data_IF_378164499332
#
_entry.id   IF_378164499332
#
_cell.length_a   1.000
_cell.length_b   1.000
_cell.length_c   1.000
_cell.angle_alpha   90.00
_cell.angle_beta   90.00
_cell.angle_gamma   90.00
#
_symmetry.space_group_name_H-M   'P 1'
#
loop_
_entity.id
_entity.type
_entity.pdbx_description
1 polymer ?
#
# COMPACT_ATOMS: atom_id res chain seq x y z
N UNK A 1 -8.02 -15.03 16.35
CA UNK A 1 -7.76 -14.68 14.98
C UNK A 1 -6.99 -13.64 14.85
N UNK A 2 -5.53 -13.57 14.22
CA UNK A 2 -4.75 -12.89 14.70
C UNK A 2 -5.32 -11.49 13.13
N UNK A 3 -5.08 -10.59 13.02
CA UNK A 3 -4.94 -9.54 11.90
C UNK A 3 -3.81 -9.90 11.21
N UNK A 4 -4.00 -9.52 9.59
CA UNK A 4 -3.18 -9.84 8.77
C UNK A 4 -2.68 -8.54 8.72
N UNK A 5 -0.66 -9.09 9.09
CA UNK A 5 0.29 -8.53 8.72
C UNK A 5 1.01 -8.35 7.27
N UNK A 6 0.67 -6.54 6.78
CA UNK A 6 1.13 -6.60 5.31
C UNK A 6 2.69 -6.46 5.18
N UNK A 7 3.38 -6.05 6.37
CA UNK A 7 5.08 -6.05 6.55
C UNK A 7 5.41 -7.54 6.46
N UNK A 8 4.70 -8.11 6.42
CA UNK A 8 5.29 -9.22 6.08
C UNK A 8 5.76 -10.20 4.73
N UNK A 9 6.33 -11.46 4.56
CA UNK A 9 6.90 -11.92 3.10
C UNK A 9 5.26 -12.24 2.03
N UNK A 10 4.72 -12.54 2.97
CA UNK A 10 3.37 -12.81 2.19
C UNK A 10 2.43 -11.36 1.85
N UNK A 11 2.60 -10.82 3.13
CA UNK A 11 1.92 -9.17 2.74
C UNK A 11 2.75 -8.54 1.85
N UNK A 12 3.68 -8.72 1.35
CA UNK A 12 4.45 -7.57 0.35
C UNK A 12 3.99 -8.16 -0.90
N UNK A 13 4.16 -9.28 -0.63
CA UNK A 13 4.31 -10.35 -2.22
C UNK A 13 2.53 -10.07 -2.82
N UNK A 14 1.75 -9.71 -1.77
CA UNK A 14 -0.08 -9.67 -2.14
C UNK A 14 0.44 -8.26 -2.74
N UNK A 15 1.14 -7.09 -1.87
CA UNK A 15 1.34 -6.01 -2.40
C UNK A 15 1.41 -5.77 -3.57
N UNK A 16 2.75 -6.26 -4.21
CA UNK A 16 3.45 -6.13 -5.12
C UNK A 16 2.39 -7.20 -6.43
N UNK A 17 1.89 -7.82 -6.12
CA UNK A 17 0.78 -8.46 -6.92
C UNK A 17 0.18 -7.57 -7.40
N UNK A 18 -0.48 -6.87 -6.28
CA UNK A 18 -2.13 -5.98 -6.56
C UNK A 18 -1.30 -4.73 -7.72
N UNK A 19 -0.13 -4.43 -7.18
CA UNK A 19 0.50 -3.64 -7.92
C UNK A 19 1.30 -3.73 -9.80
N UNK A 20 1.89 -4.87 -9.26
CA UNK A 20 1.68 -5.54 -11.06
C UNK A 20 1.00 -5.05 -11.89
N UNK A 21 -0.40 -5.55 -11.55
CA UNK A 21 -1.92 -5.10 -12.62
C UNK A 21 -2.18 -3.92 -12.96
N UNK A 22 -1.46 -2.95 -11.76
CA UNK A 22 -1.97 -1.23 -12.36
C UNK A 22 -0.86 -0.96 -12.37
N UNK A 23 0.73 -0.69 -12.01
CA UNK A 23 1.41 -0.36 -12.57
C UNK A 23 2.29 -0.38 -13.55
N UNK A 24 3.21 0.33 -14.54
CA UNK A 24 3.68 0.37 -15.97
C UNK A 24 5.32 -0.09 -15.45
N UNK A 25 5.76 -0.49 -14.14
CA UNK A 25 6.81 -0.51 -13.80
C UNK A 25 7.05 -1.29 -11.97
N UNK A 26 8.13 -2.62 -12.05
CA UNK A 26 8.00 -2.76 -10.80
C UNK A 26 7.90 -1.68 -9.36
N UNK A 27 7.57 -2.22 -8.50
CA UNK A 27 7.72 -1.21 -6.99
C UNK A 27 9.15 -1.85 -6.69
N UNK A 28 9.67 -0.76 -6.02
CA UNK A 28 10.87 -1.27 -5.50
C UNK A 28 10.90 -1.56 -4.41
N UNK A 29 11.55 -2.28 -3.74
CA UNK A 29 11.60 -3.00 -2.29
C UNK A 29 11.42 -2.21 -1.00
N UNK A 30 11.95 -0.73 -0.99
CA UNK A 30 11.68 0.46 0.08
C UNK A 30 10.69 0.93 -0.29
N UNK A 31 9.49 0.72 -1.45
CA UNK A 31 8.64 1.69 -1.60
C UNK A 31 7.34 0.56 -0.60
N UNK A 32 7.47 -0.85 -1.18
CA UNK A 32 6.66 -1.79 -0.41
C UNK A 32 6.87 -1.56 1.22
N UNK A 33 7.88 -1.86 1.46
CA UNK A 33 8.48 -1.43 3.02
C UNK A 33 7.34 -0.43 3.47
N UNK A 34 7.27 0.92 3.20
CA UNK A 34 7.24 1.52 3.55
C UNK A 34 5.71 1.79 3.20
N UNK A 35 4.87 1.16 2.43
CA UNK A 35 3.56 0.76 1.94
C UNK A 35 2.84 -0.19 2.91
N UNK A 36 4.04 -1.09 3.11
CA UNK A 36 3.33 -2.27 4.29
C UNK A 36 2.93 -2.06 5.20
N UNK A 37 4.06 -0.95 5.84
CA UNK A 37 3.86 -0.73 7.46
C UNK A 37 2.91 0.44 7.37
N UNK A 38 2.79 1.38 6.53
CA UNK A 38 1.57 2.40 6.11
C UNK A 38 0.08 1.08 6.31
N UNK A 39 0.33 0.27 5.83
CA UNK A 39 -1.24 -0.24 5.43
C UNK A 39 -1.44 -1.51 7.48
N UNK A 40 -0.58 -1.50 8.08
CA UNK A 40 -0.37 -2.12 8.89
C UNK A 40 -0.95 -0.90 9.83
N UNK A 41 -0.82 0.32 9.68
CA UNK A 41 -1.39 1.31 10.58
C UNK A 41 -0.12 1.81 11.48
N UNK A 42 0.77 1.66 11.06
CA UNK A 42 2.58 2.41 11.34
C UNK A 42 2.57 3.57 10.92
N UNK A 43 2.95 4.54 11.78
CA UNK A 43 3.28 6.31 11.26
C UNK A 43 4.69 5.56 10.49
N UNK A 44 5.39 5.98 9.41
CA UNK A 44 6.44 6.01 8.38
C UNK A 44 7.18 7.52 8.43
N UNK A 45 8.85 7.23 9.28
CA UNK A 45 9.26 8.28 8.49
C UNK A 45 10.35 7.48 7.53
N UNK A 46 9.99 8.00 6.38
CA UNK A 46 10.86 7.39 5.57
C UNK A 46 12.24 8.16 4.66
N UNK A 47 13.25 8.34 4.62
CA UNK A 47 14.06 9.12 4.54
C UNK A 47 15.05 8.36 2.99
N UNK A 48 14.04 9.32 2.36
CA UNK A 48 15.01 8.65 0.36
C UNK A 48 15.14 10.14 -0.22
N UNK A 49 16.03 9.75 -1.04
CA UNK A 49 16.62 11.21 -1.87
C UNK A 49 15.69 11.61 -2.38
N UNK A 50 16.04 12.92 -3.14
CA UNK A 50 15.46 13.67 -4.09
C UNK A 50 14.91 12.52 -5.63
N UNK A 51 14.05 12.63 -6.09
CA UNK A 51 13.90 12.13 -7.41
C UNK A 51 13.67 9.96 -6.97
N UNK A 52 13.73 9.76 -5.97
CA UNK A 52 13.60 8.22 -5.81
C UNK A 52 12.24 7.76 -5.47
N UNK A 53 11.21 8.77 -5.85
CA UNK A 53 9.78 8.02 -5.78
C UNK A 53 8.82 8.02 -4.68
N UNK A 54 9.45 9.40 -3.49
CA UNK A 54 8.65 9.59 -2.57
C UNK A 54 7.01 9.42 -2.77
N UNK A 55 6.83 10.58 -3.61
CA UNK A 55 5.13 10.88 -4.14
C UNK A 55 4.60 9.29 -5.03
N UNK A 56 5.76 8.86 -5.66
CA UNK A 56 5.33 7.53 -6.39
C UNK A 56 4.75 6.03 -5.21
N UNK A 57 5.23 6.38 -3.98
CA UNK A 57 5.30 5.12 -3.03
C UNK A 57 3.60 5.99 -2.37
N UNK A 58 3.46 7.03 -2.18
CA UNK A 58 1.81 7.05 -1.98
C UNK A 58 0.94 6.93 -2.68
N UNK A 59 0.81 7.04 -4.08
CA UNK A 59 0.84 6.89 -5.34
C UNK A 59 0.46 5.25 -5.67
N UNK A 60 1.38 4.82 -5.43
CA UNK A 60 1.44 2.80 -5.42
C UNK A 60 0.13 2.72 -3.93
N UNK A 61 0.65 3.25 -2.79
CA UNK A 61 -0.49 2.64 -1.71
C UNK A 61 -1.85 3.49 -1.71
N UNK A 62 -2.04 4.07 -2.83
CA UNK A 62 -3.52 4.31 -2.82
C UNK A 62 -4.00 3.15 -4.13
N UNK A 63 -3.41 2.85 -4.69
CA UNK A 63 -3.75 1.68 -5.87
C UNK A 63 -3.74 0.20 -4.82
N UNK A 64 -2.91 0.07 -3.97
CA UNK A 64 -2.99 -0.96 -3.07
C UNK A 64 -3.94 -1.00 -2.35
N UNK A 65 -5.15 0.07 -1.64
CA UNK A 65 -5.82 0.60 -0.93
C UNK A 65 -7.43 0.41 -2.05
N UNK A 66 -7.70 0.23 -3.07
CA UNK A 66 -7.76 0.52 -4.39
C UNK A 66 -8.23 -0.95 -4.92
N UNK A 67 -7.29 -1.40 -4.68
CA UNK A 67 -7.36 -3.21 -5.45
C UNK A 67 -7.34 -3.73 -3.94
N UNK A 68 -7.72 -3.45 -2.69
CA UNK A 68 -8.47 -4.30 -1.66
C UNK A 68 -9.49 -4.20 -1.49
N UNK A 69 -9.95 -3.32 -1.95
CA UNK A 69 -11.31 -2.46 -1.61
C UNK A 69 -12.44 -3.37 -2.56
N UNK A 70 -11.67 -3.67 -3.84
CA UNK A 70 -12.24 -4.47 -5.00
C UNK A 70 -13.07 -5.93 -4.53
N UNK A 71 -11.55 -6.44 -3.59
CA UNK A 71 -11.28 -7.79 -3.59
C UNK A 71 -11.92 -8.10 -2.40
N UNK A 72 -12.47 -9.60 -2.38
CA UNK A 72 -12.81 -10.09 -0.53
C UNK A 72 -11.78 -10.02 0.48
N UNK A 73 -10.48 -9.28 0.03
CA UNK A 73 -9.67 -8.81 1.04
C UNK A 73 -9.77 -7.36 1.59
N UNK A 74 -10.99 -6.66 1.51
CA UNK A 74 -12.08 -5.53 2.20
C UNK A 74 -11.62 -5.72 3.76
N UNK A 75 -11.71 -6.90 4.06
CA UNK A 75 -11.55 -6.86 5.52
C UNK A 75 -10.40 -6.79 6.32
N UNK A 76 -9.12 -6.77 5.22
CA UNK A 76 -7.91 -6.99 5.74
C UNK A 76 -7.22 -5.93 5.68
N UNK A 77 -7.80 -4.28 5.06
CA UNK A 77 -7.84 -3.33 5.42
C UNK A 77 -7.75 -2.56 6.16
N UNK A 78 -7.40 -2.53 7.70
CA UNK A 78 -7.06 -1.90 8.60
C UNK A 78 -7.75 -0.57 8.32
N UNK A 79 -9.24 0.17 8.91
CA UNK A 79 -9.99 1.24 8.28
C UNK A 79 -8.87 2.41 8.00
N UNK A 80 -8.52 3.17 7.38
CA UNK A 80 -8.11 4.29 6.76
C UNK A 80 -8.92 5.62 6.26
N UNK A 81 -9.47 6.02 7.24
CA UNK A 81 -10.54 6.75 7.36
C UNK A 81 -10.33 8.17 6.30
N UNK A 82 -9.08 8.60 6.47
CA UNK A 82 -8.91 9.32 5.59
C UNK A 82 -8.66 8.99 3.93
N UNK A 83 -7.82 8.11 3.17
CA UNK A 83 -7.82 7.86 2.26
C UNK A 83 -8.51 7.44 1.33
N UNK A 84 -9.38 6.53 1.83
CA UNK A 84 -11.23 6.33 1.17
C UNK A 84 -11.75 7.51 0.51
N UNK A 85 -11.93 8.42 1.92
CA UNK A 85 -13.01 9.41 2.04
C UNK A 85 -12.54 10.83 0.61
N UNK A 86 -10.99 10.46 0.41
CA UNK A 86 -10.29 11.38 -0.41
C UNK A 86 -11.09 10.63 -2.24
N UNK A 87 -11.11 9.09 -1.86
CA UNK A 87 -10.83 8.49 -3.69
C UNK A 87 -12.42 8.35 -4.19
N UNK A 88 -13.17 9.00 -3.28
CA UNK A 88 -15.23 9.02 -3.36
C UNK A 88 -14.87 10.11 -4.40
N UNK A 89 -14.24 11.15 -4.48
CA UNK A 89 -14.59 12.36 -4.65
C UNK A 89 -13.56 12.83 -5.99
N UNK A 90 -12.74 11.58 -6.39
CA UNK A 90 -12.14 11.77 -7.79
C UNK A 90 -12.82 10.79 -8.98
#
# INVERSE_FOLDING_TARGET
MGAFVFCSDEGRALCRKLLQETMPFDTHDYQLEVITHMLDGEDVLCTMATGSGKTDAFIRLMHVIIALSKTRHSHLAKTFPLILQCLQYV
#
